data_IF_181006611631
#
_entry.id   IF_181006611631
#
_cell.length_a   1.000
_cell.length_b   1.000
_cell.length_c   1.000
_cell.angle_alpha   90.00
_cell.angle_beta   90.00
_cell.angle_gamma   90.00
#
_symmetry.space_group_name_H-M   'P 1'
#
loop_
_entity.id
_entity.type
_entity.pdbx_description
1 polymer ?
#
# COMPACT_ATOMS: atom_id res chain seq x y z
N UNK A 1 -41.71 59.04 21.26
CA UNK A 1 -41.37 59.99 21.93
C UNK A 1 -41.67 61.37 21.72
N UNK A 2 -43.09 61.95 21.95
CA UNK A 2 -43.03 63.33 21.54
C UNK A 2 -43.03 64.10 23.04
N UNK A 3 -42.11 65.05 22.42
CA UNK A 3 -42.09 66.00 23.53
C UNK A 3 -42.47 67.68 23.20
N UNK A 4 -43.35 67.94 23.86
CA UNK A 4 -43.57 69.12 23.49
C UNK A 4 -43.64 69.98 24.51
N UNK A 5 -42.43 71.84 23.91
CA UNK A 5 -42.90 73.12 24.90
C UNK A 5 -43.06 73.89 23.78
N UNK A 6 -44.18 74.64 24.70
CA UNK A 6 -45.26 76.08 24.22
C UNK A 6 -46.40 75.01 22.86
N UNK A 7 -45.94 75.31 21.38
CA UNK A 7 -46.69 74.98 20.42
C UNK A 7 -45.49 74.54 19.32
N UNK A 8 -44.33 74.36 19.57
CA UNK A 8 -43.39 73.16 18.92
C UNK A 8 -43.60 71.85 19.49
N UNK A 9 -43.93 70.76 18.74
CA UNK A 9 -44.26 69.48 19.43
C UNK A 9 -42.45 68.54 18.71
N UNK A 10 -42.10 67.82 19.14
CA UNK A 10 -40.78 67.25 18.69
C UNK A 10 -40.92 65.49 19.01
N UNK A 11 -41.05 64.62 18.10
CA UNK A 11 -41.32 63.53 17.83
C UNK A 11 -40.36 62.58 17.53
N UNK A 12 -39.82 62.22 18.40
CA UNK A 12 -38.44 60.69 18.27
C UNK A 12 -39.32 59.48 17.93
N UNK A 13 -38.88 59.47 16.63
CA UNK A 13 -39.39 58.02 16.45
C UNK A 13 -37.87 57.18 16.51
N UNK A 14 -38.15 56.47 17.26
CA UNK A 14 -36.89 55.37 17.80
C UNK A 14 -37.66 53.92 17.02
N UNK A 15 -36.67 53.52 16.60
CA UNK A 15 -37.00 51.58 16.06
C UNK A 15 -35.52 51.40 16.93
N UNK A 16 -36.04 50.01 17.41
CA UNK A 16 -35.17 49.18 18.36
C UNK A 16 -34.78 47.79 17.45
N UNK A 17 -33.58 47.91 16.72
CA UNK A 17 -33.54 46.59 15.88
C UNK A 17 -33.58 46.16 16.74
N UNK A 18 -33.83 44.46 17.13
CA UNK A 18 -33.60 42.71 17.75
C UNK A 18 -32.15 43.05 17.88
N UNK A 19 -31.28 42.72 19.12
CA UNK A 19 -29.78 41.92 19.05
C UNK A 19 -30.01 40.26 18.66
N UNK A 20 -29.31 39.60 17.57
CA UNK A 20 -29.97 38.32 17.10
C UNK A 20 -28.57 37.53 17.24
N UNK A 21 -28.20 36.41 17.27
CA UNK A 21 -26.75 35.99 17.51
C UNK A 21 -27.18 34.92 16.97
N UNK A 22 -26.00 33.92 16.39
CA UNK A 22 -26.24 32.20 15.86
C UNK A 22 -24.84 31.95 15.72
N UNK A 23 -24.45 30.73 16.34
CA UNK A 23 -23.52 30.00 16.39
C UNK A 23 -23.50 28.72 14.74
N UNK A 24 -22.08 28.98 14.44
CA UNK A 24 -21.65 27.08 13.68
C UNK A 24 -20.49 26.45 14.00
N UNK A 25 -20.51 25.45 13.88
CA UNK A 25 -19.40 24.63 14.22
C UNK A 25 -18.94 23.94 13.01
N UNK A 26 -18.04 24.21 12.50
CA UNK A 26 -17.45 23.51 10.93
C UNK A 26 -15.51 22.57 11.41
N UNK A 27 -15.37 21.37 10.99
CA UNK A 27 -13.96 20.80 10.81
C UNK A 27 -14.00 20.55 9.10
N UNK A 28 -12.74 21.28 9.04
CA UNK A 28 -12.54 21.61 7.34
C UNK A 28 -10.90 20.76 7.07
N UNK A 29 -10.49 20.37 6.09
CA UNK A 29 -9.14 19.89 5.28
C UNK A 29 -8.59 21.82 4.43
N UNK A 30 -7.52 21.47 5.14
CA UNK A 30 -6.44 22.70 4.88
C UNK A 30 -7.53 24.38 4.90
N UNK A 31 -8.62 24.58 4.39
CA UNK A 31 -9.06 25.73 4.47
C UNK A 31 -10.86 25.41 4.45
N UNK A 32 -11.63 26.34 4.89
CA UNK A 32 -13.22 26.35 4.62
C UNK A 32 -13.14 27.94 4.14
N UNK A 33 -14.00 28.07 2.99
CA UNK A 33 -14.82 29.17 2.48
C UNK A 33 -15.84 29.64 3.42
N UNK A 34 -16.09 30.62 4.06
CA UNK A 34 -17.52 31.11 4.79
C UNK A 34 -18.11 32.17 4.16
N UNK A 35 -19.13 31.46 3.99
CA UNK A 35 -20.15 32.31 2.44
C UNK A 35 -20.75 33.35 3.36
N UNK A 36 -20.85 33.67 4.45
CA UNK A 36 -21.16 34.70 5.39
C UNK A 36 -20.63 35.96 5.29
N UNK A 37 -18.96 35.63 5.22
CA UNK A 37 -18.57 36.90 4.87
C UNK A 37 -17.48 36.88 4.27
N UNK A 38 -17.37 36.01 3.58
CA UNK A 38 -16.91 36.00 2.20
C UNK A 38 -15.18 35.69 1.96
N UNK A 39 -15.08 35.04 3.55
CA UNK A 39 -13.48 34.45 3.76
C UNK A 39 -13.08 33.56 3.69
N UNK A 40 -11.97 33.10 3.75
CA UNK A 40 -11.42 32.26 3.46
C UNK A 40 -10.14 31.74 4.43
N UNK A 41 -10.82 30.61 5.41
CA UNK A 41 -9.59 30.68 6.61
C UNK A 41 -9.20 29.30 6.76
N UNK A 42 -7.96 29.47 6.92
CA UNK A 42 -7.02 28.14 6.62
C UNK A 42 -6.28 28.21 8.36
N UNK A 43 -7.02 28.82 9.43
CA UNK A 43 -6.05 28.59 10.52
C UNK A 43 -7.34 28.25 11.41
N UNK A 44 -7.41 26.95 12.51
CA UNK A 44 -8.52 26.65 13.80
C UNK A 44 -8.66 27.98 14.27
N UNK A 45 -10.47 28.45 14.68
CA UNK A 45 -10.24 29.25 15.98
C UNK A 45 -11.45 29.53 15.19
N UNK A 46 -12.05 31.07 16.82
CA UNK A 46 -13.68 31.57 16.60
C UNK A 46 -13.52 32.47 15.54
N UNK A 47 -14.60 32.54 14.79
CA UNK A 47 -14.59 34.01 13.66
C UNK A 47 -15.99 34.71 13.95
N UNK A 48 -16.00 36.32 13.73
CA UNK A 48 -17.13 36.88 13.87
C UNK A 48 -17.77 37.40 12.57
N UNK A 49 -18.69 37.79 12.05
CA UNK A 49 -19.46 38.64 11.37
C UNK A 49 -20.52 39.62 12.11
N UNK A 50 -20.04 40.67 12.28
CA UNK A 50 -21.80 41.10 12.74
C UNK A 50 -21.70 42.73 11.92
N UNK A 51 -23.40 42.49 11.01
CA UNK A 51 -24.15 42.94 10.33
C UNK A 51 -25.27 43.79 11.13
N UNK A 52 -24.91 44.95 11.30
CA UNK A 52 -26.11 45.80 12.10
C UNK A 52 -25.88 45.10 13.65
N UNK A 53 -27.37 44.92 14.41
CA UNK A 53 -27.14 44.05 15.41
C UNK A 53 -27.44 42.52 15.16
N UNK A 54 -27.11 41.95 14.62
CA UNK A 54 -26.66 40.46 13.79
C UNK A 54 -25.62 39.90 13.94
N UNK A 55 -25.07 39.23 14.96
CA UNK A 55 -23.83 38.38 15.11
C UNK A 55 -23.85 36.97 14.41
N UNK A 56 -23.22 37.04 13.88
CA UNK A 56 -22.52 35.29 13.25
C UNK A 56 -21.27 34.89 13.93
N UNK A 57 -21.21 33.77 14.37
CA UNK A 57 -20.14 33.23 15.51
C UNK A 57 -19.98 31.99 14.04
N UNK A 58 -18.64 31.70 13.34
CA UNK A 58 -17.90 30.51 13.14
C UNK A 58 -16.87 30.22 13.92
N UNK A 59 -17.36 28.61 14.97
CA UNK A 59 -16.19 27.98 15.21
C UNK A 59 -15.56 26.94 14.41
N UNK A 60 -14.63 27.00 14.04
CA UNK A 60 -14.05 25.86 13.11
C UNK A 60 -12.80 25.11 13.61
N UNK A 61 -12.71 24.37 13.24
CA UNK A 61 -11.47 23.14 13.40
C UNK A 61 -10.53 22.66 11.66
N UNK A 62 -9.46 23.57 11.54
CA UNK A 62 -8.67 23.30 10.72
C UNK A 62 -7.40 22.21 10.44
N UNK A 63 -7.81 21.02 9.89
CA UNK A 63 -6.66 19.82 10.16
C UNK A 63 -5.95 20.46 8.53
N UNK A 64 -5.00 20.02 8.82
CA UNK A 64 -3.78 20.23 7.69
C UNK A 64 -3.47 18.99 7.24
N UNK A 65 -3.64 18.60 5.80
CA UNK A 65 -3.06 17.07 5.06
C UNK A 65 -2.06 17.22 4.95
N UNK A 66 -0.99 18.34 5.01
CA UNK A 66 0.59 17.68 5.34
C UNK A 66 0.96 17.32 6.44
N UNK A 67 0.36 17.48 7.75
CA UNK A 67 0.64 16.85 8.84
C UNK A 67 0.55 15.66 8.90
N UNK A 68 -0.18 14.83 7.94
CA UNK A 68 -0.16 13.61 7.94
C UNK A 68 0.75 12.68 7.99
N UNK A 69 1.33 11.79 8.11
CA UNK A 69 2.51 10.92 7.80
C UNK A 69 1.80 9.81 6.90
N UNK A 70 1.73 10.05 5.37
CA UNK A 70 1.17 8.98 4.33
C UNK A 70 2.06 7.66 4.40
N UNK A 71 3.27 7.47 4.85
CA UNK A 71 4.13 6.59 4.77
C UNK A 71 3.89 5.49 5.25
N UNK A 72 4.42 3.96 4.63
CA UNK A 72 3.49 3.23 5.58
C UNK A 72 4.70 2.13 5.67
N UNK A 73 5.25 1.25 6.48
CA UNK A 73 6.16 0.71 6.86
C UNK A 73 6.02 -0.83 6.77
N UNK A 74 6.82 -1.83 5.96
CA UNK A 74 6.59 -3.22 5.93
C UNK A 74 7.53 -4.13 6.85
N UNK A 75 7.05 -4.76 7.23
CA UNK A 75 7.85 -5.96 8.16
C UNK A 75 7.09 -7.05 8.05
N UNK A 76 7.59 -7.88 7.30
CA UNK A 76 7.61 -10.06 6.97
C UNK A 76 6.16 -9.49 6.76
N UNK A 77 6.20 -8.91 5.77
CA UNK A 77 4.38 -9.10 4.85
C UNK A 77 3.52 -8.33 5.58
N UNK A 78 3.72 -7.75 6.66
CA UNK A 78 2.66 -6.64 7.49
C UNK A 78 2.56 -5.28 6.80
N UNK A 79 1.97 -4.52 6.25
CA UNK A 79 1.64 -3.23 6.33
C UNK A 79 1.33 -2.44 6.97
N UNK A 80 2.05 -1.48 7.73
CA UNK A 80 1.64 -0.58 8.99
C UNK A 80 1.33 0.84 8.01
N UNK A 81 0.62 1.63 8.32
CA UNK A 81 0.03 2.83 8.47
C UNK A 81 1.20 3.49 9.37
N UNK A 82 2.11 4.56 9.34
CA UNK A 82 2.89 4.89 9.98
C UNK A 82 2.24 6.29 10.79
N UNK A 83 0.84 6.89 10.19
CA UNK A 83 0.24 7.72 11.15
C UNK A 83 -0.57 7.24 12.01
N UNK A 84 -0.67 7.51 13.33
CA UNK A 84 -2.04 6.93 14.14
C UNK A 84 -2.80 7.97 14.50
N UNK A 85 -3.76 7.00 14.62
CA UNK A 85 -5.50 8.00 15.48
C UNK A 85 -5.77 8.07 14.62
N UNK A 86 -5.87 8.40 13.42
CA UNK A 86 -6.56 8.13 11.92
C UNK A 86 -7.53 6.87 11.62
N UNK A 87 -8.59 7.33 10.81
CA UNK A 87 -9.30 6.25 9.92
C UNK A 87 -8.40 5.72 9.20
N UNK A 88 -8.37 4.47 8.56
CA UNK A 88 -7.59 3.61 7.44
C UNK A 88 -8.69 2.92 6.69
N UNK A 89 -8.35 2.94 5.27
CA UNK A 89 -9.08 2.30 4.17
C UNK A 89 -7.73 1.85 3.68
N UNK A 90 -7.62 0.13 3.43
CA UNK A 90 -6.47 -0.15 2.16
C UNK A 90 -7.26 -0.29 0.82
N UNK A 91 -6.62 -0.11 -0.37
CA UNK A 91 -6.91 -0.57 -1.47
C UNK A 91 -5.43 -1.11 -2.14
N UNK A 92 -6.00 -2.16 -3.39
CA UNK A 92 -4.88 -2.81 -4.23
C UNK A 92 -4.33 -1.70 -5.25
N UNK A 93 -3.11 -1.22 -5.85
CA UNK A 93 -3.44 -0.38 -6.66
C UNK A 93 -3.87 -0.75 -8.12
N UNK A 94 -3.96 -0.05 -9.29
CA UNK A 94 -4.16 1.55 -9.10
C UNK A 94 -5.02 2.17 -7.80
N UNK A 95 -5.96 1.69 -7.77
CA UNK A 95 -7.23 2.44 -6.98
C UNK A 95 -8.19 0.66 -6.63
N UNK A 96 -8.30 0.00 -6.66
CA UNK A 96 -9.28 -1.31 -6.16
C UNK A 96 -9.32 -1.08 -4.47
N UNK A 97 -10.77 -0.97 -4.24
CA UNK A 97 -11.23 -0.50 -2.76
C UNK A 97 -11.00 -2.59 -1.94
N UNK A 98 -10.61 -2.59 -1.03
CA UNK A 98 -10.31 -3.48 -0.68
C UNK A 98 -11.35 -3.52 1.12
N UNK A 99 -12.89 -4.15 0.77
CA UNK A 99 -13.69 -4.20 1.31
C UNK A 99 -13.43 -4.33 3.29
N UNK A 100 -13.60 -3.33 3.63
CA UNK A 100 -13.38 -3.74 5.28
C UNK A 100 -12.13 -3.45 5.65
N UNK A 101 -11.34 -3.49 4.75
CA UNK A 101 -9.98 -3.58 5.96
C UNK A 101 -9.34 -1.97 5.65
N UNK A 102 -9.93 -2.01 7.23
CA UNK A 102 -9.70 -0.39 7.88
C UNK A 102 -8.86 0.07 8.94
N UNK A 103 -8.58 -1.31 9.18
CA UNK A 103 -7.63 -1.44 10.30
C UNK A 103 -6.06 -0.59 9.87
N UNK A 104 -5.30 -0.08 11.06
CA UNK A 104 -3.95 0.39 10.46
C UNK A 104 -3.03 -0.25 10.10
N UNK A 105 -2.91 -1.39 10.28
CA UNK A 105 -2.31 -2.57 9.83
C UNK A 105 -3.05 -3.60 8.85
N UNK A 106 -2.14 -4.40 7.94
CA UNK A 106 -3.20 -4.94 6.87
C UNK A 106 -2.04 -6.25 6.10
N UNK A 107 -2.53 -7.12 6.57
CA UNK A 107 -1.63 -8.38 6.10
C UNK A 107 -2.24 -9.05 4.31
N UNK A 108 -1.10 -8.23 3.28
CA UNK A 108 -1.97 -8.87 2.08
C UNK A 108 -2.06 -10.25 1.81
N UNK A 109 -3.34 -10.62 1.16
CA UNK A 109 -3.20 -12.53 0.97
C UNK A 109 -2.65 -12.57 -0.52
N UNK A 110 -2.70 -11.89 -1.42
CA UNK A 110 -1.66 -11.88 -2.62
C UNK A 110 -0.47 -11.14 -2.90
N UNK A 111 0.42 -11.52 -3.72
CA UNK A 111 1.38 -10.68 -4.10
C UNK A 111 0.62 -9.47 -4.89
N UNK A 112 1.42 -8.50 -4.91
CA UNK A 112 0.81 -7.24 -5.45
C UNK A 112 1.03 -5.72 -4.87
N UNK A 113 0.69 -4.74 -5.46
CA UNK A 113 0.79 -3.35 -4.94
C UNK A 113 -0.22 -3.13 -4.48
N UNK A 114 -0.16 -2.42 -2.87
CA UNK A 114 -1.47 -1.86 -1.82
C UNK A 114 -1.17 -0.24 -1.87
N UNK A 115 -1.93 0.36 -1.41
CA UNK A 115 -1.87 1.53 -0.47
C UNK A 115 -3.13 2.00 0.76
N UNK A 116 -2.59 2.36 1.18
CA UNK A 116 -3.98 3.01 2.22
C UNK A 116 -4.14 4.78 2.00
N UNK A 117 -5.16 4.48 2.32
CA UNK A 117 -5.66 5.88 2.42
C UNK A 117 -5.67 6.30 4.37
N UNK A 118 -5.53 7.66 4.28
CA UNK A 118 -5.06 7.93 6.07
C UNK A 118 -6.25 9.25 6.37
N UNK A 119 -7.29 9.12 6.95
CA UNK A 119 -8.36 10.09 7.14
C UNK A 119 -8.17 10.62 8.54
N UNK A 120 -8.62 11.88 8.20
CA UNK A 120 -8.26 12.85 9.77
C UNK A 120 -9.35 14.23 9.56
N UNK A 121 -10.64 14.03 10.28
CA UNK A 121 -11.84 14.58 9.67
C UNK A 121 -12.01 14.56 8.55
N UNK A 122 -11.97 15.66 7.59
CA UNK A 122 -11.94 15.83 6.52
C UNK A 122 -11.22 15.61 5.11
N UNK A 123 -9.81 15.49 5.80
CA UNK A 123 -8.12 15.37 5.65
C UNK A 123 -8.75 13.78 4.97
N UNK A 124 -8.14 13.50 4.16
CA UNK A 124 -7.69 12.56 3.34
C UNK A 124 -6.80 12.40 2.76
N UNK A 125 -5.38 11.72 3.02
CA UNK A 125 -4.41 11.70 2.25
C UNK A 125 -4.05 10.26 1.98
N UNK A 126 -3.20 9.93 0.71
CA UNK A 126 -2.96 8.51 0.19
C UNK A 126 -1.27 8.54 0.04
N UNK A 127 -1.18 6.64 1.02
CA UNK A 127 0.29 6.65 0.43
C UNK A 127 0.48 6.13 -0.97
N UNK A 128 2.18 6.24 -1.12
CA UNK A 128 2.59 5.83 -2.17
C UNK A 128 2.12 4.30 -2.48
N UNK A 129 2.06 3.47 -3.65
CA UNK A 129 2.07 2.20 -3.71
C UNK A 129 3.17 1.23 -3.21
N UNK A 130 3.14 -0.05 -2.42
CA UNK A 130 3.66 -0.68 -1.78
C UNK A 130 3.55 -2.34 -2.38
N UNK A 131 4.92 -2.70 -2.92
CA UNK A 131 4.92 -3.69 -3.53
C UNK A 131 5.03 -4.87 -2.14
N UNK A 132 4.07 -5.80 -2.58
CA UNK A 132 4.33 -7.01 -1.67
C UNK A 132 4.20 -8.03 -2.95
N UNK A 133 6.03 -8.18 -3.02
CA UNK A 133 6.44 -9.68 -3.54
C UNK A 133 6.33 -10.37 -2.02
N UNK A 134 5.51 -11.60 -2.35
CA UNK A 134 5.26 -12.74 -1.74
C UNK A 134 7.26 -12.83 -1.75
N UNK A 135 7.97 -12.71 -0.68
CA UNK A 135 9.19 -13.05 -0.59
C UNK A 135 8.85 -14.49 -0.18
N UNK A 136 9.19 -15.29 -1.61
CA UNK A 136 8.89 -16.86 -1.13
C UNK A 136 9.30 -17.13 -0.13
N UNK A 137 9.13 -17.93 0.93
CA UNK A 137 9.73 -18.46 2.13
C UNK A 137 11.41 -19.19 1.23
N UNK A 138 12.21 -17.85 2.20
CA UNK A 138 13.66 -18.28 1.43
C UNK A 138 13.78 -19.91 1.12
N UNK A 139 13.57 -20.15 -0.56
CA UNK A 139 13.84 -21.42 -1.33
C UNK A 139 15.35 -21.07 -1.00
N UNK A 140 16.44 -21.89 -0.88
CA UNK A 140 17.85 -21.66 -1.46
C UNK A 140 17.78 -22.23 -2.81
N UNK A 141 17.80 -21.54 -3.38
CA UNK A 141 17.61 -21.26 -4.66
C UNK A 141 16.10 -21.63 -5.13
N UNK A 142 15.59 -20.57 -5.79
CA UNK A 142 14.53 -21.03 -7.29
C UNK A 142 15.91 -21.58 -8.07
N UNK A 143 15.47 -23.14 -8.32
CA UNK A 143 15.96 -23.77 -9.15
C UNK A 143 16.29 -23.18 -10.38
N UNK A 144 17.47 -22.56 -11.10
CA UNK A 144 17.65 -22.27 -12.24
C UNK A 144 17.02 -23.04 -13.29
N UNK A 145 17.05 -24.70 -13.57
CA UNK A 145 16.86 -25.89 -13.86
C UNK A 145 15.30 -26.26 -13.34
N UNK A 146 14.48 -27.14 -14.07
CA UNK A 146 13.11 -27.87 -13.70
C UNK A 146 13.79 -29.40 -14.22
N UNK A 147 13.72 -30.27 -13.84
CA UNK A 147 13.88 -31.94 -14.12
C UNK A 147 12.36 -32.49 -13.66
N UNK A 148 12.25 -33.09 -15.16
CA UNK A 148 10.80 -33.97 -15.28
C UNK A 148 10.83 -34.96 -15.74
N UNK A 149 10.20 -36.58 -15.61
CA UNK A 149 9.45 -36.61 -14.82
C UNK A 149 10.69 -36.97 -13.75
N UNK A 150 10.08 -37.00 -11.89
CA UNK A 150 10.59 -36.79 -11.40
C UNK A 150 9.72 -38.04 -10.12
N UNK A 151 10.16 -39.14 -9.37
CA UNK A 151 10.86 -39.98 -10.28
C UNK A 151 10.80 -40.27 -11.69
N UNK A 152 11.47 -40.99 -12.23
CA UNK A 152 11.98 -41.21 -13.94
C UNK A 152 12.73 -42.79 -14.12
N UNK A 153 12.32 -43.13 -14.81
CA UNK A 153 12.58 -44.15 -15.37
C UNK A 153 13.83 -44.32 -16.45
N UNK A 154 14.48 -43.76 -16.08
CA UNK A 154 15.89 -43.37 -17.33
C UNK A 154 15.89 -42.34 -17.73
N UNK A 155 14.94 -41.64 -18.34
CA UNK A 155 14.80 -40.18 -19.16
C UNK A 155 14.22 -39.12 -18.48
N UNK A 156 15.24 -38.28 -18.39
CA UNK A 156 14.42 -37.00 -17.86
C UNK A 156 14.41 -35.84 -18.96
N UNK A 157 13.72 -34.57 -18.64
CA UNK A 157 13.88 -33.30 -19.23
C UNK A 157 14.47 -32.62 -18.74
N UNK A 158 15.29 -31.79 -18.85
CA UNK A 158 15.52 -30.46 -17.91
C UNK A 158 15.53 -29.24 -18.93
N UNK A 159 15.00 -27.95 -18.24
CA UNK A 159 14.98 -26.64 -18.79
C UNK A 159 15.48 -25.80 -18.04
N UNK A 160 16.43 -25.05 -18.27
CA UNK A 160 17.13 -24.40 -17.41
C UNK A 160 17.31 -22.59 -18.26
N UNK A 161 17.12 -21.91 -17.35
CA UNK A 161 17.53 -20.36 -17.84
C UNK A 161 18.75 -19.73 -18.13
N UNK A 162 20.07 -20.91 -18.30
CA UNK A 162 21.40 -20.37 -18.40
C UNK A 162 21.86 -21.64 -18.98
N UNK A 163 22.21 -21.13 -20.73
CA UNK A 163 22.93 -21.95 -21.51
C UNK A 163 24.48 -22.54 -20.54
N UNK A 164 25.25 -23.74 -20.73
CA UNK A 164 26.21 -23.82 -20.01
C UNK A 164 26.39 -25.71 -20.21
N UNK A 165 27.37 -25.73 -19.64
CA UNK A 165 28.17 -27.01 -18.96
C UNK A 165 27.26 -27.25 -17.84
N UNK A 166 26.67 -28.77 -17.70
CA UNK A 166 26.35 -29.00 -16.59
C UNK A 166 27.03 -30.56 -15.72
N UNK A 167 26.70 -31.51 -14.73
CA UNK A 167 27.31 -32.54 -14.49
C UNK A 167 26.17 -32.75 -13.90
N UNK A 168 25.56 -34.42 -14.28
CA UNK A 168 25.16 -35.32 -13.31
C UNK A 168 25.77 -35.89 -12.00
N UNK A 169 25.44 -36.01 -11.27
CA UNK A 169 26.76 -36.81 -9.99
C UNK A 169 25.98 -38.01 -9.41
N UNK A 170 26.39 -38.60 -8.93
CA UNK A 170 25.84 -39.57 -7.59
C UNK A 170 25.43 -38.59 -6.26
N UNK A 171 25.00 -39.60 -5.15
CA UNK A 171 25.09 -39.68 -3.91
C UNK A 171 26.35 -39.26 -3.15
N UNK A 172 27.63 -39.39 -3.90
CA UNK A 172 29.06 -39.68 -3.23
C UNK A 172 29.69 -38.66 -3.86
N UNK A 173 29.21 -37.86 -4.73
CA UNK A 173 29.43 -36.70 -5.25
C UNK A 173 30.73 -36.90 -6.69
N UNK A 174 30.06 -38.19 -7.12
CA UNK A 174 31.09 -38.73 -8.18
C UNK A 174 30.31 -38.03 -9.56
N UNK A 175 31.29 -37.69 -10.70
CA UNK A 175 30.55 -37.02 -11.95
C UNK A 175 30.42 -38.44 -12.61
N UNK A 176 28.74 -38.81 -13.21
CA UNK A 176 28.32 -39.94 -14.03
C UNK A 176 28.93 -39.29 -15.40
N UNK A 177 27.95 -38.16 -15.67
CA UNK A 177 28.12 -37.71 -16.86
C UNK A 177 28.29 -36.18 -17.15
N UNK A 178 28.83 -35.48 -18.07
CA UNK A 178 28.92 -33.77 -17.91
C UNK A 178 27.66 -33.84 -19.67
N UNK A 179 27.11 -33.15 -19.71
CA UNK A 179 26.03 -32.58 -20.58
C UNK A 179 25.93 -31.23 -20.73
N UNK A 180 25.82 -30.44 -21.58
CA UNK A 180 25.41 -29.30 -22.41
C UNK A 180 24.22 -28.63 -22.76
N UNK A 181 23.61 -27.69 -21.46
CA UNK A 181 22.04 -27.55 -22.02
C UNK A 181 22.18 -26.26 -22.60
N UNK A 182 21.14 -26.47 -23.32
CA UNK A 182 20.53 -24.94 -23.87
C UNK A 182 19.40 -24.51 -23.01
N UNK A 183 19.42 -22.56 -22.95
CA UNK A 183 18.97 -21.99 -22.78
C UNK A 183 16.89 -22.22 -23.34
N UNK A 184 16.46 -22.15 -22.48
CA UNK A 184 14.45 -22.04 -22.57
C UNK A 184 14.35 -22.96 -23.22
N UNK A 185 14.78 -24.06 -23.50
CA UNK A 185 14.49 -25.33 -24.44
C UNK A 185 14.23 -26.49 -23.68
N UNK A 186 13.59 -27.76 -24.09
CA UNK A 186 13.57 -28.79 -23.52
C UNK A 186 15.21 -29.45 -23.85
N UNK A 187 15.78 -30.03 -22.88
CA UNK A 187 16.49 -31.04 -22.72
C UNK A 187 16.51 -32.06 -22.52
N UNK A 188 16.87 -32.84 -23.73
CA UNK A 188 16.19 -34.44 -22.99
C UNK A 188 17.40 -35.59 -22.98
N UNK A 189 17.61 -36.07 -21.50
CA UNK A 189 18.96 -36.65 -20.90
C UNK A 189 18.42 -38.07 -20.82
N UNK A 190 19.36 -38.89 -21.92
CA UNK A 190 19.05 -40.70 -21.74
C UNK A 190 20.11 -41.15 -20.29
N UNK A 191 19.57 -41.54 -19.18
CA UNK A 191 20.20 -42.07 -18.44
C UNK A 191 19.81 -43.36 -17.70
N UNK A 192 19.25 -44.60 -18.63
CA UNK A 192 18.43 -45.58 -18.63
C UNK A 192 19.78 -46.71 -18.19
N UNK A 193 20.96 -46.08 -18.79
CA UNK A 193 22.00 -47.45 -17.62
C UNK A 193 22.39 -47.11 -16.49
N UNK A 194 22.03 -45.92 -15.88
CA UNK A 194 21.85 -46.16 -14.25
C UNK A 194 20.84 -46.68 -13.84
N UNK A 195 21.31 -47.23 -12.55
CA UNK A 195 20.61 -48.08 -11.76
C UNK A 195 19.46 -47.04 -10.73
N UNK A 196 18.54 -47.83 -10.04
CA UNK A 196 17.52 -47.01 -9.31
C UNK A 196 18.53 -46.26 -7.95
N UNK A 197 18.17 -45.32 -7.90
CA UNK A 197 18.36 -44.57 -6.93
C UNK A 197 18.67 -42.67 -6.71
N UNK A 198 19.09 -42.08 -6.15
CA UNK A 198 19.09 -40.72 -5.93
C UNK A 198 20.74 -39.78 -6.94
N UNK A 199 20.08 -39.07 -7.55
CA UNK A 199 21.55 -38.07 -7.98
C UNK A 199 21.00 -37.26 -7.97
N UNK A 200 21.79 -36.25 -8.83
CA UNK A 200 21.69 -34.25 -8.74
C UNK A 200 22.56 -34.48 -10.21
N UNK A 201 21.93 -32.95 -10.71
CA UNK A 201 22.73 -32.26 -11.38
C UNK A 201 23.01 -31.05 -10.92
N UNK A 202 24.33 -30.86 -11.35
CA UNK A 202 24.99 -29.85 -11.07
C UNK A 202 25.52 -28.64 -12.58
N UNK A 203 24.97 -27.40 -11.70
CA UNK A 203 26.11 -26.31 -12.80
C UNK A 203 26.97 -25.74 -11.77
N UNK A 204 27.76 -25.04 -12.81
CA UNK A 204 28.85 -24.25 -12.08
C UNK A 204 29.22 -22.60 -13.16
N UNK A 205 28.88 -21.88 -12.45
CA UNK A 205 28.66 -20.81 -13.36
C UNK A 205 29.47 -19.19 -12.18
N UNK A 206 30.54 -18.64 -12.72
CA UNK A 206 30.89 -17.71 -11.73
C UNK A 206 30.92 -17.79 -10.71
N UNK A 207 31.47 -18.36 -9.93
CA UNK A 207 31.52 -19.19 -8.33
C UNK A 207 30.36 -19.82 -7.80
N UNK A 208 29.28 -19.54 -8.27
CA UNK A 208 28.63 -20.38 -7.88
C UNK A 208 27.61 -21.69 -8.35
N UNK A 209 27.83 -22.23 -7.28
CA UNK A 209 27.42 -23.55 -7.53
C UNK A 209 26.04 -24.26 -7.11
N UNK A 210 25.46 -24.57 -8.25
CA UNK A 210 23.65 -25.25 -7.78
C UNK A 210 23.54 -26.62 -8.25
N UNK A 211 23.02 -27.02 -7.36
CA UNK A 211 22.67 -28.47 -7.10
C UNK A 211 21.08 -29.02 -7.20
N UNK A 212 20.31 -30.06 -7.68
CA UNK A 212 19.18 -30.35 -7.87
C UNK A 212 18.90 -31.79 -7.66
N UNK A 213 18.33 -31.99 -7.06
CA UNK A 213 18.22 -34.06 -6.86
C UNK A 213 17.15 -34.23 -7.51
N UNK A 214 16.88 -35.26 -8.17
CA UNK A 214 16.32 -35.99 -9.23
C UNK A 214 16.24 -37.77 -8.76
N UNK A 215 15.43 -38.66 -8.82
CA UNK A 215 15.45 -40.03 -8.47
C UNK A 215 14.90 -40.88 -9.68
N UNK A 216 16.05 -41.61 -10.04
CA UNK A 216 15.29 -42.74 -10.93
C UNK A 216 14.86 -43.93 -10.43
N UNK A 217 13.30 -44.81 -10.95
CA UNK A 217 13.27 -45.45 -10.10
C UNK A 217 12.57 -46.28 -11.47
N UNK A 218 12.84 -47.33 -11.99
CA UNK A 218 12.36 -48.48 -12.94
C UNK A 218 10.79 -48.67 -12.70
#
# INVERSE_FOLDING_TARGET
>A
YPYTVGCDTKTLNLTITPITSSSQTETACNSYYWPINGTTYTTSGTYYNTVGCDTKTLNITINNSSSINNTVSLNSGLLTSNHSGATYQWYKCPNTLLSNETNQSYTPLEAGDYKVEVSIGDCKVMSDCITISRLGINEPNKTEFKIYPNPSKGIINVVTANKGNYSIIDQSGKTIKSIHLTEDVINTINLENLSDGMYFIKSTSDNKVKVQKFIIKK
#
